data_IF_131439785158
#
_entry.id   IF_131439785158
#
_cell.length_a   1.000
_cell.length_b   1.000
_cell.length_c   1.000
_cell.angle_alpha   90.00
_cell.angle_beta   90.00
_cell.angle_gamma   90.00
#
_symmetry.space_group_name_H-M   'P 1'
#
loop_
_entity.id
_entity.type
_entity.pdbx_description
1 polymer ?
#
# COMPACT_ATOMS: atom_id res chain seq x y z
N UNK A 1 3.89 -22.88 17.01
CA UNK A 1 4.11 -22.55 15.58
C UNK A 1 3.30 -21.34 15.19
N UNK A 2 2.21 -21.41 16.25
CA UNK A 2 0.91 -20.16 15.50
C UNK A 2 1.29 -18.76 16.40
N UNK A 3 2.23 -18.67 17.11
CA UNK A 3 2.39 -17.47 17.62
C UNK A 3 3.11 -16.81 17.40
N UNK A 4 4.48 -16.40 16.56
CA UNK A 4 4.92 -15.57 16.00
C UNK A 4 3.96 -14.79 14.67
N UNK A 5 3.50 -15.73 13.89
CA UNK A 5 2.39 -15.32 12.48
C UNK A 5 1.12 -14.68 13.53
N UNK A 6 1.29 -14.89 14.51
CA UNK A 6 -0.33 -13.82 14.89
C UNK A 6 -0.07 -12.53 15.30
N UNK A 7 1.52 -12.42 15.98
CA UNK A 7 2.22 -11.10 16.25
C UNK A 7 2.42 -10.31 15.18
N UNK A 8 2.57 -10.63 13.94
CA UNK A 8 2.64 -10.10 12.76
C UNK A 8 1.37 -9.44 12.46
N UNK A 9 0.38 -10.42 12.34
CA UNK A 9 -0.82 -10.06 12.05
C UNK A 9 -1.57 -9.27 12.46
N UNK A 10 -1.13 -8.87 13.89
CA UNK A 10 -1.68 -7.51 14.76
C UNK A 10 -1.55 -6.52 14.37
N UNK A 11 -0.23 -6.45 13.80
CA UNK A 11 0.78 -5.13 13.62
C UNK A 11 0.38 -4.59 12.26
N UNK A 12 0.52 -5.09 11.13
CA UNK A 12 0.55 -5.48 9.82
C UNK A 12 -1.86 -4.81 9.51
N UNK A 13 -2.59 -5.69 10.33
CA UNK A 13 -3.88 -5.28 10.01
C UNK A 13 -4.25 -3.28 9.88
N UNK A 14 -3.60 -3.06 11.02
CA UNK A 14 -4.02 -1.63 11.87
C UNK A 14 -3.29 -0.38 10.85
N UNK A 15 -1.86 -1.20 10.33
CA UNK A 15 -0.99 -0.38 9.25
C UNK A 15 -1.76 -0.03 8.07
N UNK A 16 -2.12 -1.34 7.51
CA UNK A 16 -3.06 -1.72 6.15
C UNK A 16 -4.25 -0.32 5.84
N UNK A 17 -4.75 -0.36 7.29
CA UNK A 17 -5.56 0.42 7.42
C UNK A 17 -5.45 1.76 7.68
N UNK A 18 -4.50 2.20 8.18
CA UNK A 18 -4.12 3.56 8.05
C UNK A 18 -3.68 3.95 6.88
N UNK A 19 -2.47 3.11 6.37
CA UNK A 19 -2.66 3.38 4.68
C UNK A 19 -3.77 3.71 3.31
N UNK A 20 -4.91 2.83 3.76
CA UNK A 20 -5.77 2.64 2.75
C UNK A 20 -6.76 4.17 3.89
N UNK A 21 -6.77 4.46 4.57
CA UNK A 21 -7.22 5.83 5.41
C UNK A 21 -6.64 7.32 4.46
N UNK A 22 -4.93 7.33 4.86
CA UNK A 22 -4.13 8.43 4.29
C UNK A 22 -4.52 8.25 2.97
N UNK A 23 -4.36 7.27 2.36
CA UNK A 23 -4.12 7.59 0.55
C UNK A 23 -5.44 7.82 -0.03
N UNK A 24 -6.85 7.34 0.77
CA UNK A 24 -8.52 8.07 0.83
C UNK A 24 -8.56 9.54 0.90
N UNK A 25 -8.00 9.62 2.55
CA UNK A 25 -7.94 11.11 2.41
C UNK A 25 -6.69 11.85 1.51
N UNK A 26 -6.20 11.72 1.00
CA UNK A 26 -5.11 12.17 0.14
C UNK A 26 -5.72 12.41 -1.40
N UNK A 27 -6.34 11.44 -1.43
CA UNK A 27 -7.53 11.65 -2.89
C UNK A 27 -8.87 12.73 -2.68
N UNK A 28 -8.98 12.36 -1.40
CA UNK A 28 -10.36 13.49 -1.49
C UNK A 28 -10.06 14.95 -0.97
N UNK A 29 -8.86 15.13 -0.27
CA UNK A 29 -8.44 16.66 0.08
C UNK A 29 -7.67 17.01 -1.45
N UNK A 30 -8.54 18.58 -1.70
CA UNK A 30 -8.03 19.29 -2.74
C UNK A 30 -6.69 20.75 -2.55
N UNK A 31 -6.14 19.81 -1.65
CA UNK A 31 -4.83 20.71 -1.30
C UNK A 31 -3.42 20.50 -2.32
N UNK A 32 -4.00 19.60 -3.50
CA UNK A 32 -3.11 19.31 -4.84
C UNK A 32 -2.86 20.72 -5.15
N UNK A 33 -1.72 21.05 -5.77
CA UNK A 33 -1.18 22.39 -6.36
C UNK A 33 -2.08 22.92 -7.48
N UNK A 34 -3.49 21.77 -8.00
CA UNK A 34 -4.84 21.75 -8.88
C UNK A 34 -6.25 21.77 -8.29
N UNK A 35 -5.76 22.24 -7.13
CA UNK A 35 -6.89 22.09 -5.90
C UNK A 35 -7.42 20.48 -6.02
N UNK A 36 -8.42 20.16 -6.53
CA UNK A 36 -8.72 18.58 -6.35
C UNK A 36 -8.28 17.64 -7.23
N UNK A 37 -7.68 16.71 -7.59
CA UNK A 37 -7.53 15.15 -8.42
C UNK A 37 -8.35 15.21 -9.13
N UNK A 38 -9.90 14.94 -8.76
CA UNK A 38 -11.06 14.07 -8.77
C UNK A 38 -12.42 15.28 -9.90
N UNK A 39 -11.45 16.81 -9.80
CA UNK A 39 -12.42 17.77 -10.32
C UNK A 39 -12.16 18.75 -11.14
N UNK A 40 -11.02 19.08 -10.64
CA UNK A 40 -10.05 20.48 -11.26
C UNK A 40 -8.74 20.22 -11.69
N UNK A 41 -8.20 18.98 -11.83
CA UNK A 41 -7.00 18.89 -12.37
C UNK A 41 -7.29 17.98 -13.78
N UNK A 42 -8.42 17.63 -14.25
CA UNK A 42 -8.71 16.89 -15.32
C UNK A 42 -7.95 17.42 -16.77
N UNK A 43 -7.18 18.58 -17.06
CA UNK A 43 -7.10 19.36 -18.02
C UNK A 43 -5.86 18.62 -18.90
N UNK A 44 -4.71 17.39 -18.37
CA UNK A 44 -4.03 16.58 -19.28
C UNK A 44 -4.35 15.59 -19.20
N UNK A 45 -3.60 14.73 -20.32
CA UNK A 45 -3.53 13.04 -20.03
C UNK A 45 -2.66 12.78 -18.83
N UNK A 46 -1.51 13.62 -18.51
CA UNK A 46 -0.98 12.76 -17.88
C UNK A 46 -1.79 12.68 -16.16
N UNK A 47 -2.01 13.56 -15.76
CA UNK A 47 -2.84 13.54 -14.74
C UNK A 47 -3.85 12.26 -14.37
N UNK A 48 -4.05 11.93 -15.39
CA UNK A 48 -5.51 10.77 -15.35
C UNK A 48 -4.40 9.55 -15.28
N UNK A 49 -3.41 9.18 -15.70
CA UNK A 49 -2.70 8.12 -15.56
C UNK A 49 -2.23 8.08 -14.40
N UNK A 50 -1.98 9.03 -13.50
CA UNK A 50 -1.34 9.59 -12.22
C UNK A 50 -3.20 9.06 -11.45
N UNK A 51 -4.24 9.23 -11.70
CA UNK A 51 -5.10 8.83 -10.96
C UNK A 51 -5.42 7.29 -11.14
N UNK A 52 -5.34 6.65 -12.56
CA UNK A 52 -5.88 5.58 -12.43
C UNK A 52 -4.74 4.25 -11.68
N UNK A 53 -3.30 4.84 -11.82
CA UNK A 53 -2.54 4.11 -10.76
C UNK A 53 -2.74 4.47 -9.33
N UNK A 54 -3.02 5.34 -8.94
CA UNK A 54 -3.67 5.39 -7.65
C UNK A 54 -4.49 4.64 -7.17
N UNK A 55 -6.03 4.70 -8.11
CA UNK A 55 -6.94 4.16 -7.97
C UNK A 55 -7.23 2.56 -7.52
N UNK A 56 -6.06 2.28 -8.74
CA UNK A 56 -5.47 0.88 -9.09
C UNK A 56 -5.15 0.34 -7.78
N UNK A 57 -4.09 1.28 -7.28
CA UNK A 57 -3.40 0.85 -5.94
C UNK A 57 -4.17 0.62 -4.90
N UNK A 58 -4.92 1.71 -4.30
CA UNK A 58 -6.06 2.08 -3.66
C UNK A 58 -6.83 0.42 -3.34
N UNK A 59 -7.34 0.00 -4.57
CA UNK A 59 -8.27 -0.64 -4.83
C UNK A 59 -7.74 -2.29 -4.62
N UNK A 60 -6.63 -2.31 -5.29
CA UNK A 60 -5.81 -3.64 -4.99
C UNK A 60 -5.29 -3.76 -3.28
N UNK A 61 -4.95 -2.20 -2.22
CA UNK A 61 -5.06 -2.62 -1.09
C UNK A 61 -6.33 -2.88 -0.65
N UNK A 62 -7.42 -2.76 -0.48
CA UNK A 62 -8.76 -2.50 0.09
C UNK A 62 -9.15 -4.27 -0.41
N UNK A 63 -8.76 -4.77 -1.28
CA UNK A 63 -9.25 -5.99 -1.86
C UNK A 63 -8.34 -6.88 -0.72
N UNK A 64 -7.19 -6.54 -0.55
CA UNK A 64 -6.53 -7.71 0.26
C UNK A 64 -6.91 -7.36 1.69
N UNK A 65 -7.13 -5.90 2.36
CA UNK A 65 -8.00 -5.91 3.39
C UNK A 65 -9.29 -6.74 3.96
N UNK A 66 -10.25 -6.92 2.61
CA UNK A 66 -11.23 -7.62 2.55
C UNK A 66 -10.78 -9.08 3.15
N UNK A 67 -9.71 -9.61 2.03
CA UNK A 67 -9.65 -11.02 2.32
C UNK A 67 -8.59 -11.09 3.78
N UNK A 68 -8.16 -10.09 4.20
CA UNK A 68 -7.67 -10.07 5.62
C UNK A 68 -8.85 -10.63 6.60
N UNK A 69 -9.68 -9.55 7.09
CA UNK A 69 -10.95 -9.24 7.68
C UNK A 69 -12.04 -10.63 7.34
N UNK A 70 -12.08 -11.29 6.06
CA UNK A 70 -12.94 -12.27 6.20
C UNK A 70 -12.01 -13.84 6.39
N UNK A 71 -10.80 -13.66 6.36
CA UNK A 71 -10.13 -14.71 6.81
C UNK A 71 -9.97 -14.85 8.40
N UNK A 72 -10.05 -13.55 9.24
CA UNK A 72 -10.07 -13.63 10.87
C UNK A 72 -11.66 -13.84 11.16
N UNK A 73 -12.79 -13.74 10.35
CA UNK A 73 -13.87 -14.40 10.56
C UNK A 73 -14.51 -15.85 10.42
N UNK A 74 -13.65 -16.78 10.08
CA UNK A 74 -13.89 -17.96 9.25
C UNK A 74 -12.31 -18.58 8.84
N UNK A 75 -11.67 -19.30 9.95
CA UNK A 75 -10.72 -20.07 10.02
C UNK A 75 -10.71 -21.20 8.81
N UNK A 76 -11.68 -21.77 8.39
CA UNK A 76 -11.93 -22.49 7.11
C UNK A 76 -12.16 -22.50 5.96
N UNK A 77 -12.48 -20.99 5.74
CA UNK A 77 -12.29 -20.32 4.19
C UNK A 77 -10.78 -20.35 3.51
N UNK A 78 -9.86 -20.89 3.69
CA UNK A 78 -8.74 -19.98 3.14
C UNK A 78 -7.71 -21.15 3.29
N UNK A 79 -7.29 -22.57 2.73
CA UNK A 79 -6.09 -23.64 2.82
C UNK A 79 -4.91 -22.63 2.16
N UNK A 80 -3.93 -22.57 3.11
CA UNK A 80 -2.49 -22.97 2.20
C UNK A 80 -1.61 -21.58 2.13
N UNK A 81 0.13 -22.22 2.45
CA UNK A 81 0.77 -21.43 1.70
C UNK A 81 1.41 -20.36 0.17
N UNK A 82 0.29 -20.73 -0.68
CA UNK A 82 0.20 -20.45 -2.09
C UNK A 82 -0.81 -19.08 -2.09
N UNK A 83 -1.78 -19.15 -0.83
CA UNK A 83 -2.63 -17.83 -0.78
C UNK A 83 -1.58 -16.61 -0.31
N UNK A 84 -1.03 -16.90 0.46
CA UNK A 84 -0.02 -15.82 1.33
C UNK A 84 0.84 -15.47 0.48
N UNK A 85 1.54 -16.18 -0.31
CA UNK A 85 2.27 -15.79 -1.51
C UNK A 85 1.30 -14.51 -2.48
N UNK A 86 0.43 -15.71 -3.18
CA UNK A 86 -0.31 -14.18 -4.21
C UNK A 86 -0.95 -12.85 -3.43
N UNK A 87 -1.01 -13.04 -2.13
CA UNK A 87 -1.46 -11.80 -1.72
C UNK A 87 -0.07 -10.73 -1.14
N UNK A 88 0.89 -11.49 -0.99
CA UNK A 88 2.45 -10.78 -0.56
C UNK A 88 2.56 -10.30 -2.41
N UNK A 89 2.62 -10.55 -3.17
CA UNK A 89 2.60 -10.21 -4.93
C UNK A 89 1.71 -9.31 -5.37
N UNK A 90 0.35 -9.32 -4.61
CA UNK A 90 -0.06 -8.26 -5.44
C UNK A 90 -0.58 -7.04 -4.48
N UNK A 91 -0.04 -7.23 -2.93
CA UNK A 91 0.12 -6.38 -1.67
C UNK A 91 1.35 -5.53 -2.57
N UNK A 92 2.45 -5.71 -3.29
CA UNK A 92 3.78 -5.53 -3.79
C UNK A 92 3.21 -4.75 -4.84
N UNK A 93 2.67 -5.39 -5.91
CA UNK A 93 2.04 -4.33 -7.09
C UNK A 93 0.92 -3.10 -6.78
N UNK A 94 0.65 -3.51 -5.85
CA UNK A 94 -0.41 -1.92 -5.21
C UNK A 94 0.35 -1.18 -4.71
N UNK A 95 1.31 -1.59 -4.14
CA UNK A 95 2.17 -0.62 -3.26
C UNK A 95 2.90 0.27 -4.88
N UNK A 96 3.85 -0.74 -5.19
CA UNK A 96 4.14 -0.15 -6.02
C UNK A 96 3.70 0.67 -7.15
N UNK A 97 2.15 0.43 -8.38
CA UNK A 97 1.49 1.40 -8.55
C UNK A 97 1.44 2.57 -8.03
N UNK A 98 1.03 2.37 -6.23
CA UNK A 98 0.87 4.18 -6.04
C UNK A 98 2.07 5.06 -5.71
N UNK A 99 3.22 4.29 -5.97
CA UNK A 99 4.66 4.69 -5.33
C UNK A 99 4.97 5.36 -6.88
N UNK A 100 4.99 4.62 -8.13
CA UNK A 100 4.75 5.13 -8.94
C UNK A 100 3.84 6.50 -10.04
N UNK A 101 2.58 5.85 -9.22
CA UNK A 101 1.84 7.54 -9.30
C UNK A 101 1.98 8.85 -8.75
N UNK A 102 2.55 8.50 -7.63
CA UNK A 102 3.38 9.92 -6.88
C UNK A 102 4.71 10.15 -7.27
N UNK A 103 5.57 9.14 -7.74
CA UNK A 103 6.46 9.74 -8.94
C UNK A 103 6.06 10.66 -9.45
N UNK A 104 5.58 9.77 -11.29
CA UNK A 104 5.05 10.75 -11.63
C UNK A 104 4.27 12.02 -11.63
N UNK A 105 3.63 12.11 -10.79
CA UNK A 105 2.85 13.40 -10.58
C UNK A 105 3.69 14.55 -10.09
N UNK A 106 5.26 13.86 -9.09
CA UNK A 106 6.15 14.67 -9.03
C UNK A 106 7.03 15.18 -10.10
N UNK A 107 7.43 14.64 -10.80
CA UNK A 107 8.05 14.61 -11.59
C UNK A 107 7.24 15.73 -12.75
N UNK A 108 5.62 15.85 -13.09
CA UNK A 108 5.30 16.68 -13.85
C UNK A 108 5.37 17.81 -13.49
N UNK A 109 4.84 18.18 -11.82
CA UNK A 109 4.34 19.22 -11.27
C UNK A 109 4.92 19.70 -9.95
N UNK A 110 6.15 18.70 -9.63
CA UNK A 110 6.89 19.30 -8.38
C UNK A 110 8.55 19.53 -8.83
N UNK A 111 9.02 20.73 -7.99
CA UNK A 111 10.47 21.08 -8.43
C UNK A 111 10.95 19.80 -6.95
N UNK A 112 10.53 19.47 -6.40
CA UNK A 112 11.74 18.87 -5.19
C UNK A 112 11.44 17.22 -5.17
N UNK A 113 12.35 17.43 -5.91
CA UNK A 113 12.56 15.57 -6.25
C UNK A 113 13.39 14.74 -5.20
N UNK A 114 13.91 15.67 -4.35
CA UNK A 114 14.89 14.82 -2.83
C UNK A 114 13.71 14.58 -2.07
N UNK A 115 12.59 15.61 -1.85
CA UNK A 115 11.58 14.96 -0.92
C UNK A 115 10.94 13.88 -1.36
N UNK A 116 10.51 13.40 -2.84
CA UNK A 116 9.71 12.62 -2.95
C UNK A 116 10.73 11.66 -3.09
N UNK A 117 11.66 11.62 -3.81
CA UNK A 117 12.70 10.44 -3.08
C UNK A 117 12.61 10.17 -1.90
N UNK A 118 13.08 10.70 -1.12
CA UNK A 118 13.18 10.53 0.10
C UNK A 118 12.03 10.11 1.27
N UNK A 119 10.61 9.96 0.65
CA UNK A 119 9.32 9.74 0.99
C UNK A 119 9.32 8.09 0.19
N UNK A 120 9.90 7.68 -0.54
CA UNK A 120 9.34 6.76 -1.34
C UNK A 120 10.79 5.78 -1.12
N UNK A 121 11.66 6.58 -0.48
CA UNK A 121 12.57 5.47 0.30
C UNK A 121 12.34 5.20 1.52
N UNK A 122 11.77 6.06 2.10
CA UNK A 122 11.26 5.25 3.63
C UNK A 122 10.19 4.68 3.56
N UNK A 123 9.04 4.62 2.53
CA UNK A 123 8.36 3.38 2.38
C UNK A 123 8.95 2.03 1.74
N UNK A 124 9.94 2.20 0.53
CA UNK A 124 10.75 0.97 1.04
C UNK A 124 11.07 0.80 2.01
N UNK A 125 11.62 1.20 2.64
CA UNK A 125 12.93 1.15 3.66
C UNK A 125 11.66 0.09 4.71
N UNK A 126 10.52 0.29 4.70
CA UNK A 126 9.96 0.33 5.91
C UNK A 126 9.35 -1.08 5.42
N UNK A 127 9.40 -1.29 4.14
CA UNK A 127 9.12 -3.24 3.68
C UNK A 127 9.70 -3.64 3.44
N UNK A 128 10.94 -2.92 3.52
CA UNK A 128 12.10 -4.16 3.85
C UNK A 128 11.87 -4.81 5.05
N UNK A 129 12.33 -3.61 6.27
CA UNK A 129 12.38 -3.97 7.86
C UNK A 129 11.03 -4.81 8.19
N UNK A 130 9.88 -4.60 7.65
CA UNK A 130 8.64 -5.82 7.75
C UNK A 130 9.23 -6.84 7.28
N UNK A 131 9.87 -7.60 6.06
CA UNK A 131 9.95 -8.86 5.24
C UNK A 131 11.38 -8.65 6.30
N UNK A 132 12.16 -8.57 6.48
CA UNK A 132 13.25 -8.96 7.48
C UNK A 132 12.87 -9.39 8.94
N UNK A 133 11.52 -8.68 9.67
CA UNK A 133 11.30 -8.72 10.88
C UNK A 133 10.64 -10.42 10.97
N UNK A 134 10.08 -10.49 9.26
CA UNK A 134 9.17 -11.89 9.43
C UNK A 134 10.24 -13.00 9.40
N UNK A 135 11.04 -12.75 8.17
CA UNK A 135 12.66 -13.79 8.03
C UNK A 135 13.42 -13.95 9.35
N UNK A 136 13.57 -13.34 10.18
CA UNK A 136 13.63 -13.26 11.51
C UNK A 136 13.97 -14.60 12.43
N UNK A 137 14.54 -15.65 12.15
CA UNK A 137 14.67 -16.85 12.78
C UNK A 137 14.29 -16.75 14.41
N UNK A 138 14.95 -15.92 14.61
CA UNK A 138 14.68 -15.67 16.55
C UNK A 138 12.71 -15.45 16.70
N UNK A 139 12.03 -15.02 15.81
CA UNK A 139 10.41 -15.33 16.02
C UNK A 139 9.97 -16.86 15.59
N UNK A 140 10.63 -17.51 14.94
CA UNK A 140 10.16 -18.65 14.23
C UNK A 140 10.80 -20.15 15.15
N UNK A 141 11.30 -19.69 16.35
CA UNK A 141 11.71 -20.80 17.24
C UNK A 141 11.01 -20.52 18.78
N UNK A 142 9.74 -21.03 18.40
CA UNK A 142 8.97 -22.26 19.60
C UNK A 142 8.04 -22.77 19.22
#
# INVERSE_FOLDING_TARGET
MAGGVANAKHLYLPLLTLSIGLLSYALATADWPCGNLITQCFKTIQIYVVLILLLAGLVGLGLIFLIDVFGMCNTKWIPGVLCETFKMLILIVAASSVMLGNLLYTYWKLPHWSYTVSVIGGVVATQVVFLAILDCRCLRSR
#
